data_IF_342875081060
#
_entry.id   IF_342875081060
#
_cell.length_a   1.000
_cell.length_b   1.000
_cell.length_c   1.000
_cell.angle_alpha   90.00
_cell.angle_beta   90.00
_cell.angle_gamma   90.00
#
_symmetry.space_group_name_H-M   'P 1'
#
loop_
_entity.id
_entity.type
_entity.pdbx_description
1 polymer ?
#
# COMPACT_ATOMS: atom_id res chain seq x y z
N UNK A 1 -17.44 15.04 15.67
CA UNK A 1 -16.17 14.17 15.29
C UNK A 1 -15.40 15.04 14.70
N UNK A 2 -14.22 14.89 15.69
CA UNK A 2 -12.85 15.91 15.06
C UNK A 2 -12.24 15.38 14.04
N UNK A 3 -13.12 15.42 12.65
CA UNK A 3 -11.95 15.13 11.69
C UNK A 3 -10.70 15.95 11.49
N UNK A 4 -9.46 15.31 12.07
CA UNK A 4 -8.25 15.73 11.70
C UNK A 4 -8.12 16.68 9.92
N UNK A 5 -7.41 17.47 9.97
CA UNK A 5 -7.23 18.07 8.54
C UNK A 5 -7.48 16.79 7.27
N UNK A 6 -8.26 17.32 6.44
CA UNK A 6 -8.50 15.97 5.84
C UNK A 6 -7.18 15.64 4.86
N UNK A 7 -6.28 16.60 4.74
CA UNK A 7 -4.87 16.18 4.11
C UNK A 7 -4.10 14.98 5.10
N UNK A 8 -4.18 15.13 6.40
CA UNK A 8 -3.41 14.48 7.52
C UNK A 8 -4.17 13.66 7.59
N UNK A 9 -5.10 12.98 7.12
CA UNK A 9 -5.99 12.05 7.01
C UNK A 9 -5.69 11.16 6.05
N UNK A 10 -5.36 11.92 4.43
CA UNK A 10 -4.39 10.81 3.30
C UNK A 10 -3.40 10.13 3.71
N UNK A 11 -2.72 11.23 4.08
CA UNK A 11 -1.22 11.03 4.93
C UNK A 11 -0.66 9.75 5.70
N UNK A 12 -1.42 10.19 7.11
CA UNK A 12 -1.94 8.83 7.71
C UNK A 12 -2.39 7.62 6.91
N UNK A 13 -3.58 7.45 5.73
CA UNK A 13 -3.62 6.30 5.28
C UNK A 13 -2.31 5.92 4.76
N UNK A 14 -1.47 6.05 3.20
CA UNK A 14 -0.67 6.56 2.94
C UNK A 14 0.33 5.46 3.74
N UNK A 15 0.76 5.80 4.58
CA UNK A 15 2.04 5.70 5.59
C UNK A 15 1.39 4.12 5.96
N UNK A 16 0.12 4.25 6.87
CA UNK A 16 -0.71 2.92 7.19
C UNK A 16 -0.31 2.03 6.26
N UNK A 17 -0.42 2.42 4.77
CA UNK A 17 -0.50 1.40 3.61
C UNK A 17 1.14 0.95 3.69
N UNK A 18 2.32 1.89 3.98
CA UNK A 18 3.26 1.43 3.71
C UNK A 18 3.92 0.79 4.60
N UNK A 19 3.40 0.95 6.05
CA UNK A 19 3.61 0.00 6.94
C UNK A 19 3.64 -1.59 7.15
N UNK A 20 1.90 -1.84 6.77
CA UNK A 20 1.84 -2.60 6.39
C UNK A 20 2.32 -3.47 5.71
N UNK A 21 2.61 -3.02 4.04
CA UNK A 21 3.88 -3.92 3.59
C UNK A 21 4.77 -4.10 4.45
N UNK A 22 5.83 -3.12 4.78
CA UNK A 22 7.20 -3.47 5.29
C UNK A 22 6.95 -4.07 6.42
N UNK A 23 6.25 -3.85 7.22
CA UNK A 23 5.39 -5.06 8.37
C UNK A 23 5.16 -6.89 7.46
N UNK A 24 4.62 -7.04 6.76
CA UNK A 24 5.16 -8.18 5.95
C UNK A 24 6.55 -8.46 5.61
N UNK A 25 6.81 -7.81 4.68
CA UNK A 25 8.32 -8.58 4.69
C UNK A 25 8.84 -8.62 6.42
N UNK A 26 9.24 -7.90 7.14
CA UNK A 26 9.85 -7.92 8.61
C UNK A 26 9.84 -9.34 8.86
N UNK A 27 7.96 -9.77 8.97
CA UNK A 27 7.21 -10.35 9.39
C UNK A 27 7.73 -12.37 8.72
N UNK A 28 7.88 -11.84 7.50
CA UNK A 28 8.18 -13.53 6.15
C UNK A 28 10.12 -13.62 6.38
N UNK A 29 10.72 -12.22 6.93
CA UNK A 29 12.00 -12.43 7.09
C UNK A 29 12.39 -13.51 8.60
N UNK A 30 11.38 -12.80 9.81
CA UNK A 30 11.43 -13.64 10.68
C UNK A 30 10.57 -15.25 11.44
N UNK A 31 9.90 -15.06 10.08
CA UNK A 31 9.29 -16.56 10.01
C UNK A 31 10.52 -17.77 9.58
N UNK A 32 11.38 -17.13 8.86
CA UNK A 32 12.08 -17.91 7.74
C UNK A 32 11.65 -18.64 6.76
N UNK A 33 10.12 -17.44 6.43
CA UNK A 33 9.84 -17.44 5.21
C UNK A 33 10.78 -16.70 3.77
N UNK A 34 11.74 -16.01 3.85
CA UNK A 34 12.45 -15.67 3.01
C UNK A 34 14.05 -16.14 2.67
N UNK A 35 13.98 -15.96 1.55
CA UNK A 35 15.18 -16.77 0.21
C UNK A 35 15.55 -14.99 -0.06
N UNK A 36 16.79 -14.82 0.09
CA UNK A 36 17.30 -13.90 -0.22
C UNK A 36 17.70 -13.69 -1.91
N UNK A 37 17.00 -13.01 -2.33
CA UNK A 37 16.94 -12.72 -4.14
C UNK A 37 16.03 -13.61 -4.64
N UNK A 38 15.00 -14.45 -3.81
CA UNK A 38 13.90 -14.87 -4.34
C UNK A 38 12.64 -14.22 -4.09
N UNK A 39 11.85 -14.36 -4.91
CA UNK A 39 10.00 -14.20 -4.56
C UNK A 39 9.53 -15.34 -5.39
N UNK A 40 8.36 -15.58 -4.53
CA UNK A 40 7.81 -16.66 -4.93
C UNK A 40 8.74 -18.44 -5.23
N UNK A 41 9.60 -18.36 -4.91
CA UNK A 41 10.47 -19.30 -4.96
C UNK A 41 11.31 -19.40 -6.14
N UNK A 42 11.10 -18.05 -7.06
CA UNK A 42 12.11 -17.56 -8.25
C UNK A 42 13.01 -16.77 -7.84
N UNK A 43 14.11 -16.22 -8.72
CA UNK A 43 15.66 -15.85 -8.86
C UNK A 43 14.52 -14.62 -9.04
N UNK A 44 15.13 -13.56 -8.65
CA UNK A 44 14.21 -11.75 -9.24
C UNK A 44 14.71 -11.18 -10.35
N UNK A 45 15.04 -11.09 -11.57
CA UNK A 45 15.99 -10.14 -12.52
C UNK A 45 16.11 -9.12 -11.86
N UNK A 46 16.66 -7.66 -12.42
CA UNK A 46 16.85 -6.70 -12.16
C UNK A 46 15.50 -5.61 -12.42
N UNK A 47 15.07 -5.80 -13.68
CA UNK A 47 13.73 -5.55 -14.17
C UNK A 47 12.86 -5.88 -12.96
N UNK A 48 12.75 -6.86 -12.46
CA UNK A 48 11.45 -7.42 -11.53
C UNK A 48 11.91 -6.36 -10.36
N UNK A 49 12.92 -5.94 -9.94
CA UNK A 49 13.53 -5.55 -8.48
C UNK A 49 13.21 -3.94 -9.05
N UNK A 50 13.58 -3.66 -10.01
CA UNK A 50 13.08 -2.45 -10.43
C UNK A 50 11.72 -1.75 -10.43
N UNK A 51 10.31 -2.45 -10.97
CA UNK A 51 9.32 -2.83 -11.18
C UNK A 51 8.73 -2.99 -9.90
N UNK A 52 9.37 -3.86 -8.49
CA UNK A 52 8.83 -3.48 -7.08
C UNK A 52 9.36 -2.00 -6.56
N UNK A 53 9.87 -1.70 -7.10
CA UNK A 53 10.71 -0.57 -6.48
C UNK A 53 9.97 0.71 -6.90
N UNK A 54 9.63 1.08 -8.25
CA UNK A 54 8.23 2.05 -8.88
C UNK A 54 7.14 1.40 -8.16
N UNK A 55 6.57 0.38 -7.49
CA UNK A 55 5.16 0.17 -7.38
C UNK A 55 5.51 0.68 -5.70
N UNK A 56 6.54 0.28 -5.10
CA UNK A 56 6.12 -0.01 -3.24
C UNK A 56 6.69 1.57 -3.19
N UNK A 57 7.54 2.45 -4.00
CA UNK A 57 7.49 3.78 -4.01
C UNK A 57 6.11 5.09 -4.08
N UNK A 58 5.11 4.18 -4.40
CA UNK A 58 4.13 4.76 -4.98
C UNK A 58 3.42 5.33 -3.38
N UNK A 59 3.21 4.92 -2.58
CA UNK A 59 2.19 5.24 -1.41
C UNK A 59 2.99 6.25 -0.53
N UNK A 60 4.75 6.24 -1.14
CA UNK A 60 5.31 7.85 -0.45
C UNK A 60 5.49 8.84 -0.97
N UNK A 61 4.87 8.42 -2.88
CA UNK A 61 4.86 9.96 -3.25
C UNK A 61 3.27 10.58 -2.97
N UNK A 62 2.68 9.19 -2.93
CA UNK A 62 0.85 9.69 -2.18
C UNK A 62 0.99 10.82 -1.44
N UNK A 63 1.68 10.45 -0.20
CA UNK A 63 2.07 11.03 1.15
C UNK A 63 2.99 12.81 0.40
N UNK A 64 3.91 12.46 -0.31
CA UNK A 64 3.94 13.96 -0.84
C UNK A 64 3.19 14.91 -1.41
N UNK A 65 2.56 14.04 -2.49
CA UNK A 65 1.38 14.68 -3.12
C UNK A 65 0.12 15.16 -2.32
N UNK A 66 -0.17 14.61 -1.32
CA UNK A 66 -1.16 14.77 -0.58
C UNK A 66 -0.81 16.04 0.62
N UNK A 67 0.18 16.54 0.59
CA UNK A 67 1.26 17.29 1.59
C UNK A 67 1.17 18.87 0.47
N UNK A 68 1.96 18.49 -0.57
CA UNK A 68 2.09 19.39 -1.23
C UNK A 68 0.58 20.13 -2.43
N UNK A 69 -0.19 19.54 -2.39
CA UNK A 69 -1.34 19.44 -3.55
C UNK A 69 -3.09 20.10 -2.72
N UNK A 70 -3.71 20.85 -3.33
CA UNK A 70 -4.83 21.11 -2.85
C UNK A 70 -5.68 19.68 -2.82
N UNK A 71 -6.43 19.93 -2.20
CA UNK A 71 -7.50 18.61 -2.38
C UNK A 71 -8.14 18.01 -3.14
N UNK A 72 -8.64 18.78 -3.84
CA UNK A 72 -9.35 18.56 -4.89
C UNK A 72 -8.73 18.15 -6.32
N UNK A 73 -7.47 18.57 -6.26
CA UNK A 73 -6.52 17.57 -7.24
C UNK A 73 -6.05 16.13 -6.86
N UNK A 74 -5.84 16.12 -5.47
CA UNK A 74 -5.59 14.70 -4.94
C UNK A 74 -7.10 13.99 -5.09
N UNK A 75 -7.99 14.38 -5.04
CA UNK A 75 -9.08 13.50 -5.22
C UNK A 75 -9.38 11.95 -6.09
N UNK A 76 -8.55 12.08 -7.52
CA UNK A 76 -9.11 10.96 -8.43
C UNK A 76 -7.46 10.45 -8.01
N UNK A 77 -6.33 11.06 -8.28
CA UNK A 77 -5.11 10.28 -7.51
C UNK A 77 -5.41 9.05 -6.22
N UNK A 78 -5.92 9.75 -5.53
CA UNK A 78 -6.44 8.94 -4.09
C UNK A 78 -7.03 7.66 -4.97
N UNK A 79 -8.21 8.31 -5.32
CA UNK A 79 -9.44 6.96 -5.68
C UNK A 79 -8.30 5.73 -6.86
N UNK A 80 -7.77 6.14 -7.36
CA UNK A 80 -6.91 5.28 -8.45
C UNK A 80 -6.25 4.65 -8.07
N UNK A 81 -5.14 4.82 -7.33
CA UNK A 81 -4.11 4.39 -6.73
C UNK A 81 -4.73 3.05 -5.50
N UNK A 82 -5.22 3.99 -5.27
CA UNK A 82 -5.97 2.79 -3.98
C UNK A 82 -6.89 1.56 -4.25
N UNK A 83 -7.24 1.99 -5.36
CA UNK A 83 -8.38 0.58 -6.03
C UNK A 83 -7.29 -0.09 -6.94
N UNK A 84 -6.30 0.67 -7.61
CA UNK A 84 -4.99 0.23 -8.16
C UNK A 84 -4.54 -1.20 -6.96
N UNK A 85 -4.19 -0.45 -5.65
CA UNK A 85 -3.35 -1.47 -4.89
C UNK A 85 -4.15 -2.39 -4.40
N UNK A 86 -5.83 -2.30 -4.06
CA UNK A 86 -6.62 -2.79 -3.86
C UNK A 86 -6.64 -4.56 -4.60
N UNK A 87 -6.68 -4.07 -6.12
CA UNK A 87 -6.99 -4.96 -7.06
C UNK A 87 -5.78 -5.92 -7.06
N UNK A 88 -4.42 -5.08 -7.03
CA UNK A 88 -3.50 -5.99 -6.88
C UNK A 88 -3.14 -6.57 -5.68
N UNK A 89 -3.74 -6.57 -4.42
CA UNK A 89 -3.17 -7.36 -3.53
C UNK A 89 -4.46 -8.33 -3.56
N UNK A 90 -5.72 -8.09 -3.84
CA UNK A 90 -6.56 -9.13 -4.12
C UNK A 90 -6.28 -10.05 -5.18
N UNK A 91 -5.33 -9.87 -5.96
CA UNK A 91 -5.21 -11.03 -6.58
C UNK A 91 -3.93 -11.25 -6.23
N UNK A 92 -3.25 -11.16 -5.33
CA UNK A 92 -2.11 -12.04 -4.46
C UNK A 92 -2.42 -12.74 -3.75
N UNK A 93 -3.61 -12.26 -2.84
CA UNK A 93 -3.72 -13.33 -1.60
C UNK A 93 -4.09 -14.39 -1.24
N UNK A 94 -3.95 -15.16 -1.73
CA UNK A 94 -4.30 -16.73 -2.10
C UNK A 94 -2.86 -17.46 -1.70
N UNK A 95 -2.07 -16.78 -2.65
CA UNK A 95 -0.78 -16.97 -2.39
C UNK A 95 -0.22 -16.96 -0.81
N UNK A 96 -0.51 -16.32 -0.44
CA UNK A 96 -0.17 -15.32 0.98
C UNK A 96 0.03 -16.56 1.94
N UNK A 97 0.91 -16.62 3.45
CA UNK A 97 0.20 -16.81 4.40
C UNK A 97 -0.43 -16.29 5.47
N UNK A 98 -1.52 -16.86 6.83
CA UNK A 98 -2.30 -16.35 7.26
C UNK A 98 -2.06 -15.09 7.55
N UNK A 99 -0.33 -14.86 8.15
CA UNK A 99 0.15 -13.57 8.97
C UNK A 99 -0.07 -12.12 7.55
N UNK A 100 -0.02 -12.76 6.69
CA UNK A 100 0.38 -11.86 5.49
C UNK A 100 -1.18 -11.67 5.19
N UNK A 101 -1.59 -12.75 5.23
CA UNK A 101 -3.43 -12.26 4.62
C UNK A 101 -4.07 -11.64 5.68
N UNK A 102 -3.44 -11.29 7.05
CA UNK A 102 -3.97 -9.95 7.75
C UNK A 102 -3.89 -9.32 7.46
N UNK A 103 -2.09 -8.86 7.68
CA UNK A 103 -2.18 -7.58 6.58
C UNK A 103 -3.02 -7.14 5.39
N UNK A 104 -2.96 -7.57 4.77
CA UNK A 104 -3.66 -7.47 3.30
C UNK A 104 -4.87 -7.27 3.75
N UNK A 105 -5.52 -7.97 4.61
CA UNK A 105 -7.07 -7.09 4.85
C UNK A 105 -7.03 -6.03 5.71
N UNK A 106 -5.76 -5.60 6.68
CA UNK A 106 -5.97 -4.29 7.14
C UNK A 106 -5.94 -3.39 5.90
N UNK A 107 -4.77 -3.78 4.79
CA UNK A 107 -4.78 -3.08 3.81
C UNK A 107 -5.68 -2.45 2.88
N UNK A 108 -6.57 -3.43 3.06
CA UNK A 108 -8.38 -3.35 1.97
C UNK A 108 -8.97 -2.47 3.09
N UNK A 109 -9.26 -2.29 4.05
CA UNK A 109 -9.74 -1.50 4.93
C UNK A 109 -9.04 -0.08 4.62
N UNK A 110 -7.46 -0.35 4.87
CA UNK A 110 -7.14 1.12 4.28
C UNK A 110 -7.77 1.67 2.84
N UNK A 111 -7.11 0.82 2.07
CA UNK A 111 -8.01 1.62 0.71
C UNK A 111 -8.99 1.49 0.50
N UNK A 112 -10.12 1.14 1.25
CA UNK A 112 -11.68 1.37 0.76
C UNK A 112 -11.99 2.46 1.55
N UNK A 113 -11.38 2.62 2.98
CA UNK A 113 -11.92 4.45 3.75
C UNK A 113 -10.71 5.53 2.95
N UNK A 114 -9.45 5.26 2.15
CA UNK A 114 -8.97 6.41 1.17
C UNK A 114 -9.96 6.28 0.21
N UNK A 115 -10.80 5.62 -0.12
CA UNK A 115 -11.30 5.72 -1.43
C UNK A 115 -12.55 6.43 -1.06
N UNK A 116 -13.23 5.97 -0.15
CA UNK A 116 -14.48 6.37 0.35
C UNK A 116 -14.41 7.85 1.02
N UNK A 117 -13.01 8.27 1.75
CA UNK A 117 -13.02 9.60 2.07
C UNK A 117 -12.39 10.74 0.85
N UNK A 118 -11.72 9.91 -0.14
CA UNK A 118 -11.67 10.72 -1.15
C UNK A 118 -13.00 11.13 -1.85
N UNK A 119 -13.50 10.39 -2.43
CA UNK A 119 -15.06 10.76 -2.89
C UNK A 119 -16.35 11.96 -2.20
N UNK A 120 -16.25 11.63 -1.14
CA UNK A 120 -16.46 13.07 -0.34
C UNK A 120 -15.95 14.20 -0.46
N UNK A 121 -14.77 14.36 -0.83
CA UNK A 121 -13.95 15.92 -0.80
C UNK A 121 -14.93 16.29 -2.67
#
# INVERSE_FOLDING_TARGET
MVIANEKVLFIVFWISLMLIYLLGDVLRIFAGDFVGGEIDGSPMSQSMWFMVAVIMVIPIVMIVLNLLLPLHFMKWPNIVVAVGFFLFNIAGIAGYKPYDQFLLVISFVVNFLTVYYAWML
#
